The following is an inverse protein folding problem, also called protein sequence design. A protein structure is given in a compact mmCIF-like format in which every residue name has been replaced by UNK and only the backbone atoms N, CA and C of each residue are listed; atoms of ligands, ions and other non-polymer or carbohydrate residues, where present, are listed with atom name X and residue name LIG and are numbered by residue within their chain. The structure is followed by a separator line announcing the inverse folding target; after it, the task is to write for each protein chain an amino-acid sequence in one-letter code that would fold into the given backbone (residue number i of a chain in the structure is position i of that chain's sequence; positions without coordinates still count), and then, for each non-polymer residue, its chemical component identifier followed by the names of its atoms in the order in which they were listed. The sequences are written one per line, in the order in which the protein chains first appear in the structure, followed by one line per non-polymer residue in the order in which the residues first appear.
data_IF_406910729765
#
_entry.id   IF_406910729765
#
_cell.length_a   1.000
_cell.length_b   1.000
_cell.length_c   1.000
_cell.angle_alpha   90.00
_cell.angle_beta   90.00
_cell.angle_gamma   90.00
#
_symmetry.space_group_name_H-M   'P 1'
#
loop_
_entity.id
_entity.type
_entity.pdbx_description
1 polymer ?
#
# COMPACT_ATOMS: atom_id res chain seq x y z
N UNK A 1 2.73 1.28 27.38
CA UNK A 1 3.95 1.17 26.74
C UNK A 1 3.88 2.43 25.49
N UNK A 2 4.44 3.52 25.61
CA UNK A 2 4.61 4.30 24.41
C UNK A 2 5.52 3.58 23.10
N UNK A 3 5.01 4.08 22.16
CA UNK A 3 5.79 3.76 20.69
C UNK A 3 6.29 5.11 19.99
N UNK A 4 6.93 5.23 19.77
CA UNK A 4 8.20 6.28 18.96
C UNK A 4 7.60 5.87 17.37
N UNK A 5 7.32 7.37 16.99
CA UNK A 5 7.13 7.08 15.24
C UNK A 5 9.29 7.53 14.64
N UNK A 6 9.38 6.62 14.11
CA UNK A 6 10.60 6.75 13.78
C UNK A 6 11.04 7.24 12.61
N UNK A 7 10.00 7.29 11.90
CA UNK A 7 9.85 7.84 10.37
C UNK A 7 8.92 7.73 9.48
N UNK A 8 8.51 8.81 8.09
CA UNK A 8 7.27 8.86 7.54
C UNK A 8 7.94 8.00 5.94
N UNK A 9 6.98 7.54 5.62
CA UNK A 9 6.82 7.13 4.12
C UNK A 9 5.94 8.31 3.06
N UNK A 10 7.06 8.68 1.69
CA UNK A 10 6.46 9.24 1.10
C UNK A 10 5.73 8.23 -0.01
N UNK A 11 4.83 8.72 -0.58
CA UNK A 11 4.11 8.03 -1.87
C UNK A 11 3.53 8.81 -2.42
N UNK A 12 2.89 8.06 -4.21
CA UNK A 12 2.27 8.26 -4.44
C UNK A 12 0.65 8.49 -4.51
N UNK A 13 0.21 7.72 -3.51
CA UNK A 13 -1.03 7.63 -3.17
C UNK A 13 -1.40 8.42 -1.68
N UNK A 14 -1.96 9.22 -2.01
CA UNK A 14 -2.44 10.94 -1.23
C UNK A 14 -3.89 10.53 -0.21
N UNK A 15 -4.22 9.94 -0.91
CA UNK A 15 -5.78 8.90 -0.61
C UNK A 15 -5.94 7.55 0.04
N UNK A 16 -6.71 6.91 0.65
CA UNK A 16 -7.05 5.47 0.87
C UNK A 16 -7.64 4.99 -0.22
N UNK A 17 -8.45 5.60 -0.99
CA UNK A 17 -9.16 4.74 -2.06
C UNK A 17 -8.08 4.58 -3.05
N UNK A 18 -7.93 3.90 -3.98
CA UNK A 18 -6.65 2.97 -4.53
C UNK A 18 -5.28 2.77 -3.81
N UNK A 19 -5.49 2.59 -2.71
CA UNK A 19 -4.43 1.91 -1.77
C UNK A 19 -4.06 0.06 -2.00
N UNK A 20 -3.18 -0.31 -2.49
CA UNK A 20 -3.27 -1.85 -2.78
C UNK A 20 -3.61 -2.27 -1.39
N UNK A 21 -4.32 -3.47 -1.32
CA UNK A 21 -4.90 -4.39 -0.34
C UNK A 21 -3.83 -5.11 0.32
N UNK A 22 -2.51 -5.19 -0.04
CA UNK A 22 -1.21 -5.89 0.44
C UNK A 22 0.26 -4.97 -0.30
N UNK A 23 0.85 -5.21 0.66
CA UNK A 23 2.51 -4.98 -0.37
C UNK A 23 2.21 -5.77 -1.11
N UNK A 24 3.41 -5.44 -2.34
CA UNK A 24 4.24 -6.07 -3.54
C UNK A 24 2.94 -6.54 -4.40
N UNK A 25 1.33 -6.36 -4.44
CA UNK A 25 0.06 -6.78 -5.56
C UNK A 25 0.55 -5.46 -7.20
N UNK A 26 1.42 -4.49 -6.37
CA UNK A 26 2.14 -3.01 -7.61
C UNK A 26 3.49 -2.80 -7.14
N UNK A 27 4.31 -3.90 -7.92
CA UNK A 27 5.60 -3.70 -7.61
C UNK A 27 6.18 -2.41 -7.52
N UNK A 28 5.68 -1.30 -8.96
CA UNK A 28 6.46 -0.75 -8.97
C UNK A 28 5.80 0.53 -8.55
N UNK A 29 4.92 0.49 -7.33
CA UNK A 29 4.77 1.63 -6.38
C UNK A 29 6.18 1.94 -5.47
N UNK A 30 6.55 2.87 -5.94
CA UNK A 30 7.63 3.51 -5.26
C UNK A 30 7.05 3.90 -3.44
N UNK A 31 8.25 4.12 -2.77
CA UNK A 31 7.78 4.82 -1.27
C UNK A 31 9.42 5.49 -1.23
N UNK A 32 9.53 6.47 -0.27
CA UNK A 32 10.92 7.20 0.34
C UNK A 32 10.45 7.26 1.97
N UNK A 33 11.34 6.40 2.42
CA UNK A 33 11.13 6.19 3.85
C UNK A 33 11.74 7.35 4.27
N UNK A 34 11.43 8.05 4.99
CA UNK A 34 12.44 9.53 5.85
C UNK A 34 12.26 9.55 7.25
N UNK A 35 13.39 9.16 7.42
CA UNK A 35 13.77 9.11 9.11
C UNK A 35 13.38 10.49 9.97
N UNK A 36 13.07 10.15 11.17
CA UNK A 36 12.53 11.74 11.89
C UNK A 36 14.18 11.79 12.86
N UNK A 37 14.28 13.12 12.49
CA UNK A 37 16.07 13.85 13.23
C UNK A 37 16.34 12.88 14.30
N UNK A 38 15.76 12.65 15.38
CA UNK A 38 16.84 11.89 16.26
C UNK A 38 16.64 10.52 15.69
N UNK A 39 16.61 9.89 15.47
CA UNK A 39 16.70 8.33 14.29
C UNK A 39 17.86 8.53 13.15
N UNK A 40 18.17 9.62 12.51
CA UNK A 40 18.68 9.99 11.40
C UNK A 40 20.58 9.64 11.21
N UNK A 41 21.00 8.88 12.62
CA UNK A 41 22.33 8.35 12.62
C UNK A 41 22.21 6.88 11.48
N UNK A 42 23.59 7.09 10.24
CA UNK A 42 23.69 6.27 9.34
C UNK A 42 24.18 5.18 10.21
N UNK A 43 24.25 4.85 11.34
CA UNK A 43 25.13 3.45 12.28
C UNK A 43 24.11 2.70 11.84
N UNK A 44 23.03 3.32 12.06
CA UNK A 44 21.75 2.58 12.54
C UNK A 44 20.86 1.47 11.16
N UNK A 45 21.42 2.12 9.96
CA UNK A 45 21.08 1.34 8.92
C UNK A 45 22.16 0.20 8.54
N UNK A 46 23.73 0.18 9.22
CA UNK A 46 24.39 0.01 8.51
C UNK A 46 24.18 -1.57 8.65
N UNK A 47 24.54 -2.42 6.95
CA UNK A 47 24.32 -3.74 6.83
C UNK A 47 22.96 -3.85 6.21
N UNK A 48 22.06 -2.90 6.26
CA UNK A 48 20.59 -2.88 5.39
C UNK A 48 20.78 -3.50 3.95
N UNK A 49 21.19 -2.78 3.47
CA UNK A 49 21.77 -2.64 2.22
C UNK A 49 22.01 -4.20 1.64
N UNK A 50 22.35 -5.48 2.80
CA UNK A 50 22.42 -6.66 2.11
C UNK A 50 21.14 -7.52 2.44
N UNK A 51 20.48 -6.36 2.57
CA UNK A 51 19.01 -7.21 2.47
C UNK A 51 18.07 -6.41 1.49
N UNK A 52 17.06 -7.78 0.85
CA UNK A 52 16.33 -7.55 -0.61
C UNK A 52 14.81 -6.86 -0.17
N UNK A 53 14.40 -6.83 0.99
CA UNK A 53 13.18 -7.07 1.68
C UNK A 53 12.56 -6.41 3.33
N UNK A 54 12.29 -5.40 3.25
CA UNK A 54 12.21 -5.00 4.71
C UNK A 54 10.72 -5.28 5.16
N UNK A 55 10.38 -5.13 6.76
CA UNK A 55 9.42 -5.40 7.33
C UNK A 55 8.91 -4.05 7.68
N UNK A 56 7.63 -3.16 7.30
CA UNK A 56 7.71 -1.73 7.57
C UNK A 56 6.46 -2.02 9.14
N UNK A 57 7.00 -1.77 10.11
CA UNK A 57 5.85 -1.70 10.68
C UNK A 57 5.22 -0.24 11.18
N UNK A 58 3.52 -0.08 10.88
CA UNK A 58 3.26 1.18 10.92
C UNK A 58 2.05 1.37 11.22
N UNK A 59 1.48 2.97 11.65
CA UNK A 59 0.61 3.27 11.94
C UNK A 59 -0.73 3.50 11.38
N UNK A 60 -1.85 3.07 11.44
CA UNK A 60 -2.57 3.20 10.01
C UNK A 60 -3.48 4.54 10.81
N UNK A 61 -2.75 6.06 10.43
CA UNK A 61 -3.13 6.91 11.00
C UNK A 61 -4.41 7.71 9.97
N UNK A 62 -4.78 7.43 9.36
CA UNK A 62 -6.30 7.79 8.90
C UNK A 62 -7.16 6.79 8.72
N UNK A 63 -7.33 6.14 9.79
CA UNK A 63 -8.29 4.69 10.04
C UNK A 63 -8.70 4.77 11.64
N UNK A 64 -7.98 5.54 12.88
CA UNK A 64 -8.33 5.95 13.87
C UNK A 64 -9.63 5.32 14.29
N UNK A 65 -10.23 4.67 15.17
CA UNK A 65 -12.34 5.03 15.49
C UNK A 65 -11.78 5.26 16.85
N UNK A 66 -12.63 5.72 17.95
CA UNK A 66 -12.48 6.02 19.26
C UNK A 66 -12.98 4.63 19.57
N UNK A 67 -13.92 3.62 18.96
CA UNK A 67 -14.08 2.51 19.81
C UNK A 67 -13.61 1.49 18.71
N UNK A 68 -13.00 0.28 19.11
CA UNK A 68 -12.62 -0.95 18.13
C UNK A 68 -14.24 -1.47 18.26
N UNK A 69 -14.12 -2.44 17.69
CA UNK A 69 -15.00 -3.75 16.99
C UNK A 69 -14.58 -5.41 17.17
N UNK A 70 -15.10 -6.24 17.82
CA UNK A 70 -14.81 -7.03 17.68
C UNK A 70 -14.79 -7.92 16.17
N UNK A 71 -15.76 -7.75 15.76
CA UNK A 71 -16.18 -8.16 13.82
C UNK A 71 -15.86 -6.78 13.32
N UNK A 72 -15.13 -7.28 11.98
CA UNK A 72 -15.18 -6.54 10.37
C UNK A 72 -15.73 -7.16 9.19
N UNK A 73 -16.28 -6.50 8.24
CA UNK A 73 -16.96 -6.86 6.94
C UNK A 73 -16.03 -6.79 6.66
N UNK A 74 -15.26 -7.54 6.17
CA UNK A 74 -14.25 -7.10 4.40
C UNK A 74 -14.74 -6.99 3.41
N UNK A 75 -14.19 -6.34 2.85
CA UNK A 75 -15.12 -5.61 1.30
C UNK A 75 -15.10 -6.51 0.17
N UNK A 76 -14.01 -7.69 -0.17
CA UNK A 76 -13.64 -8.88 -0.23
C UNK A 76 -14.65 -10.05 -0.15
N UNK A 77 -15.35 -9.76 0.59
CA UNK A 77 -16.70 -10.52 1.03
C UNK A 77 -17.86 -10.43 0.86
N UNK A 78 -17.89 -9.64 -0.58
CA UNK A 78 -19.24 -8.75 -0.35
C UNK A 78 -20.14 -7.62 0.80
N UNK A 79 -19.21 -7.53 1.76
CA UNK A 79 -19.28 -6.77 2.61
C UNK A 79 -20.79 -7.16 3.92
N UNK A 80 -21.34 -8.77 3.46
CA UNK A 80 -22.19 -8.72 4.13
C UNK A 80 -21.84 -9.94 5.33
N UNK A 81 -20.75 -10.36 4.78
CA UNK A 81 -20.05 -11.48 6.03
C UNK A 81 -19.16 -10.85 6.97
N UNK A 82 -19.25 -10.65 8.25
CA UNK A 82 -19.04 -10.60 9.17
C UNK A 82 -17.22 -11.39 9.64
N UNK A 83 -16.21 -11.08 9.79
CA UNK A 83 -15.15 -11.45 10.20
C UNK A 83 -14.66 -11.33 11.98
N UNK A 84 -14.04 -11.99 12.72
CA UNK A 84 -12.95 -11.65 13.59
C UNK A 84 -12.05 -10.22 13.40
N UNK A 85 -11.73 -9.55 13.94
CA UNK A 85 -10.80 -8.74 13.49
C UNK A 85 -9.62 -8.98 13.69
N UNK A 86 -9.26 -10.27 14.28
CA UNK A 86 -7.95 -10.81 14.39
C UNK A 86 -7.87 -11.87 12.90
N UNK A 87 -8.80 -12.30 12.81
CA UNK A 87 -8.66 -13.38 11.51
C UNK A 87 -8.68 -11.96 9.94
N UNK A 88 -8.62 -11.06 10.32
CA UNK A 88 -8.22 -9.77 9.03
C UNK A 88 -6.81 -9.09 9.12
N UNK A 89 -6.84 -8.08 8.35
CA UNK A 89 -5.64 -6.84 8.49
C UNK A 89 -6.48 -5.57 7.86
N UNK A 90 -7.64 -6.09 8.83
CA UNK A 90 -8.62 -4.30 9.23
C UNK A 90 -7.87 -3.39 9.55
N UNK A 91 -7.59 -2.38 9.25
CA UNK A 91 -7.13 -1.07 10.47
C UNK A 91 -7.95 -0.77 11.29
N UNK A 92 -9.36 -1.34 11.71
CA UNK A 92 -9.90 -1.15 12.54
C UNK A 92 -10.33 -2.04 13.76
N UNK A 93 -8.74 -1.93 14.39
CA UNK A 93 -8.49 -2.71 15.27
C UNK A 93 -8.20 -2.21 16.46
N UNK A 94 -7.92 -3.19 18.08
CA UNK A 94 -7.63 -2.45 18.81
C UNK A 94 -6.16 -1.14 19.05
N UNK A 95 -5.10 -1.59 18.37
CA UNK A 95 -3.89 -1.21 17.71
C UNK A 95 -3.77 -1.25 16.47
N UNK A 96 -4.44 0.01 16.25
CA UNK A 96 -4.32 0.47 14.80
C UNK A 96 -2.74 -0.08 14.47
N UNK A 97 -2.33 -0.99 14.55
CA UNK A 97 -0.73 -1.27 13.77
C UNK A 97 -1.05 -1.95 12.49
N UNK A 98 -0.17 -1.62 11.65
CA UNK A 98 -0.08 -2.35 10.35
C UNK A 98 1.27 -3.03 9.98
N UNK A 99 1.29 -3.98 9.22
CA UNK A 99 2.69 -4.43 8.80
C UNK A 99 2.74 -4.70 7.06
N UNK A 100 3.52 -4.45 6.74
CA UNK A 100 4.01 -4.44 5.14
C UNK A 100 5.51 -4.88 4.59
N UNK A 101 5.44 -5.89 3.85
CA UNK A 101 7.16 -6.53 3.65
C UNK A 101 7.15 -5.87 1.93
N UNK A 102 8.07 -4.34 1.83
CA UNK A 102 8.29 -3.93 1.08
C UNK A 102 9.67 -4.42 0.39
N UNK A 103 9.90 -4.22 -1.09
CA UNK A 103 11.27 -4.37 -1.71
C UNK A 103 12.36 -3.18 -1.33
N UNK A 104 13.53 -3.42 -0.37
CA UNK A 104 14.38 -2.62 -0.73
C UNK A 104 15.42 -1.85 -1.67
N UNK A 105 15.10 -1.15 -2.17
CA UNK A 105 15.61 -0.55 -3.70
C UNK A 105 16.86 0.24 -3.62
N UNK A 106 17.39 0.67 -2.52
CA UNK A 106 18.69 1.47 -2.27
C UNK A 106 18.58 2.07 -0.68
N UNK A 107 19.72 2.12 -0.11
CA UNK A 107 19.84 2.93 1.20
C UNK A 107 20.20 4.36 0.52
N UNK A 108 20.17 5.33 0.74
CA UNK A 108 21.06 6.57 0.18
C UNK A 108 20.92 8.06 1.27
N UNK A 109 22.13 7.98 1.91
CA UNK A 109 22.56 9.24 2.12
C UNK A 109 22.24 10.47 1.18
N UNK A 110 20.77 11.72 2.11
CA UNK A 110 20.64 12.97 1.38
C UNK A 110 21.45 14.09 2.00
N UNK A 111 21.54 14.80 1.20
CA UNK A 111 22.21 16.06 2.26
C UNK A 111 21.49 16.45 3.06
N UNK A 112 20.07 16.50 2.95
CA UNK A 112 19.11 17.34 3.97
C UNK A 112 18.33 16.48 4.85
N UNK A 113 18.35 15.38 4.06
CA UNK A 113 17.33 14.56 5.03
C UNK A 113 18.05 13.15 6.18
N UNK A 114 18.92 13.11 5.59
CA UNK A 114 19.95 12.09 6.01
C UNK A 114 19.86 11.30 5.67
N UNK A 115 19.73 10.13 6.16
CA UNK A 115 19.81 8.51 5.33
C UNK A 115 18.52 8.16 5.19
N UNK A 116 17.71 7.99 3.84
CA UNK A 116 16.60 7.87 3.12
C UNK A 116 16.72 6.29 2.55
N UNK A 117 15.87 5.34 2.79
CA UNK A 117 15.37 4.47 2.41
C UNK A 117 14.36 4.67 0.80
N UNK A 118 15.06 4.09 -0.48
CA UNK A 118 13.87 3.54 -1.07
C UNK A 118 13.13 2.32 -1.25
N UNK A 119 12.31 2.21 -1.38
CA UNK A 119 11.57 1.06 -1.20
C UNK A 119 10.38 0.90 -2.90
N UNK A 120 9.98 -0.54 -2.60
CA UNK A 120 8.93 -0.48 -3.84
C UNK A 120 8.26 -1.80 -3.44
N UNK A 121 6.61 -2.15 -3.77
CA UNK A 121 5.63 -2.42 -3.54
C UNK A 121 4.85 -1.83 -2.20
N UNK A 122 5.09 -0.61 -2.08
CA UNK A 122 4.08 -0.10 -1.16
C UNK A 122 3.58 -0.18 -1.06
N UNK A 123 2.40 -0.38 -0.14
CA UNK A 123 1.14 -0.04 -0.03
C UNK A 123 -0.12 0.77 1.38
N UNK A 124 1.14 2.03 1.60
CA UNK A 124 0.89 2.82 2.32
C UNK A 124 0.46 3.91 1.88
N UNK A 125 -0.21 5.18 2.72
CA UNK A 125 -0.90 6.32 2.09
C UNK A 125 -0.07 7.42 2.20
N UNK A 126 0.72 8.24 1.51
CA UNK A 126 1.45 9.48 1.44
C UNK A 126 1.43 9.61 3.62
N UNK A 127 3.21 9.88 4.13
CA UNK A 127 2.62 10.32 5.36
C UNK A 127 2.54 9.28 6.46
N UNK A 128 2.37 7.72 6.29
CA UNK A 128 2.54 7.19 7.10
C UNK A 128 3.21 7.19 7.99
N UNK A 129 3.01 7.42 9.25
CA UNK A 129 3.74 7.48 10.31
C UNK A 129 4.53 5.46 10.09
N UNK A 130 5.80 5.65 10.40
CA UNK A 130 6.46 4.09 10.92
C UNK A 130 7.15 4.08 11.83
N UNK A 131 7.00 2.95 12.76
CA UNK A 131 6.77 2.88 13.83
C UNK A 131 8.32 1.70 14.11
N UNK A 132 8.79 1.05 13.42
CA UNK A 132 10.04 0.10 13.28
C UNK A 132 10.35 -0.51 11.55
N UNK A 133 11.44 -0.90 11.55
CA UNK A 133 11.89 -1.14 10.78
C UNK A 133 12.88 -3.04 10.81
N UNK A 134 12.26 -4.04 10.22
CA UNK A 134 13.38 -5.18 10.33
C UNK A 134 13.10 -5.61 8.62
N UNK A 135 14.90 -6.31 9.02
CA UNK A 135 14.96 -7.24 7.72
C UNK A 135 13.71 -8.20 7.75
N UNK A 136 13.80 -8.68 6.29
CA UNK A 136 12.97 -9.83 6.09
C UNK A 136 13.86 -10.97 6.14
N UNK A 137 13.96 -12.00 6.51
CA UNK A 137 14.55 -13.59 6.67
C UNK A 137 14.02 -14.18 5.89
N UNK A 138 14.53 -14.59 4.86
CA UNK A 138 13.69 -15.77 4.48
C UNK A 138 13.29 -16.95 4.66
N UNK A 139 14.47 -17.92 5.60
CA UNK A 139 14.52 -18.80 6.31
C UNK A 139 14.03 -18.86 6.98
N UNK A 140 13.34 -17.34 7.88
CA UNK A 140 12.44 -17.45 9.18
C UNK A 140 10.99 -17.06 8.83
N UNK A 141 10.49 -16.38 7.42
CA UNK A 141 9.59 -15.32 7.31
C UNK A 141 8.91 -16.25 6.04
N UNK A 142 9.21 -17.27 5.75
CA UNK A 142 8.58 -17.69 4.29
C UNK A 142 8.08 -18.82 4.77
N UNK A 143 7.16 -18.81 4.13
CA UNK A 143 5.80 -20.45 4.99
C UNK A 143 5.48 -20.58 3.56
N UNK A 144 6.09 -21.61 2.27
CA UNK A 144 5.08 -21.87 1.21
C UNK A 144 3.81 -22.66 1.82
N UNK A 145 3.92 -23.23 2.35
CA UNK A 145 2.73 -24.07 2.86
C UNK A 145 1.65 -23.46 3.68
N UNK A 146 1.88 -22.32 4.01
CA UNK A 146 0.54 -21.65 4.62
C UNK A 146 -0.64 -21.50 3.72
N UNK A 147 -1.72 -21.34 4.75
CA UNK A 147 -3.04 -21.55 3.98
C UNK A 147 -3.80 -20.36 4.29
N UNK A 148 -3.97 -19.17 3.12
CA UNK A 148 -4.44 -17.96 3.64
C UNK A 148 -6.04 -18.32 3.89
N UNK A 149 -6.55 -18.99 4.32
CA UNK A 149 -8.27 -19.52 5.00
C UNK A 149 -8.85 -18.99 3.61
N UNK A 150 -9.90 -17.61 3.98
CA UNK A 150 -10.57 -17.15 3.37
C UNK A 150 -9.92 -16.14 2.09
N UNK A 151 -8.94 -15.84 2.14
CA UNK A 151 -8.34 -14.97 1.27
C UNK A 151 -8.02 -15.35 -0.08
N UNK A 152 -7.51 -17.18 -0.03
CA UNK A 152 -7.00 -18.09 -0.86
C UNK A 152 -7.91 -18.02 -2.21
N UNK A 153 -8.94 -18.09 -2.79
CA UNK A 153 -10.00 -17.80 -3.49
C UNK A 153 -10.04 -16.60 -4.27
N UNK A 154 -9.63 -15.52 -3.58
CA UNK A 154 -9.49 -13.65 -3.93
C UNK A 154 -8.47 -13.61 -4.77
N UNK A 155 -7.18 -14.08 -4.20
CA UNK A 155 -5.91 -13.66 -4.45
C UNK A 155 -4.99 -13.03 -5.74
N UNK A 156 -6.34 -13.71 -7.25
CA UNK A 156 -5.74 -13.76 -8.27
C UNK A 156 -6.48 -12.92 -9.43
N UNK A 157 -7.66 -12.62 -8.66
CA UNK A 157 -8.12 -11.38 -9.99
C UNK A 157 -7.66 -10.49 -9.77
N UNK A 158 -7.54 -9.60 -11.41
CA UNK A 158 -7.23 -8.47 -12.03
C UNK A 158 -8.10 -8.09 -12.84
N UNK A 159 -8.69 -6.67 -12.82
CA UNK A 159 -9.35 -5.94 -14.27
C UNK A 159 -8.09 -5.91 -14.97
N UNK A 160 -9.16 -5.84 -16.68
CA UNK A 160 -8.01 -5.55 -17.73
C UNK A 160 -8.03 -4.24 -17.65
N UNK A 161 -7.10 -3.24 -18.37
CA UNK A 161 -7.32 -2.01 -18.19
C UNK A 161 -7.19 -0.87 -19.49
N UNK A 162 -7.92 -0.49 -19.52
CA UNK A 162 -8.28 0.31 -21.12
C UNK A 162 -7.46 1.35 -20.98
N UNK A 163 -6.20 2.10 -21.22
CA UNK A 163 -6.10 3.31 -21.12
C UNK A 163 -5.39 4.13 -22.39
N UNK A 164 -5.77 5.64 -22.70
CA UNK A 164 -4.90 5.99 -23.76
C UNK A 164 -3.27 6.55 -23.41
N UNK A 165 -2.19 5.74 -24.38
CA UNK A 165 -0.82 6.55 -23.48
C UNK A 165 -0.73 7.94 -22.83
N UNK A 166 -1.80 8.20 -24.28
CA UNK A 166 -1.29 10.37 -24.20
C UNK A 166 -2.33 10.63 -22.62
N UNK A 167 -3.39 10.42 -22.36
CA UNK A 167 -3.43 10.47 -20.71
C UNK A 167 -2.29 10.18 -19.37
N UNK A 168 -1.43 9.57 -19.72
CA UNK A 168 -0.43 9.08 -19.10
C UNK A 168 1.23 10.15 -19.11
N UNK A 169 0.74 11.25 -20.44
CA UNK A 169 2.24 11.59 -20.44
C UNK A 169 2.86 12.53 -19.59
N UNK A 170 2.13 12.78 -18.45
CA UNK A 170 2.09 13.82 -17.46
C UNK A 170 3.12 13.06 -16.13
N UNK A 171 2.77 11.72 -16.58
CA UNK A 171 3.21 11.10 -15.54
C UNK A 171 4.96 10.22 -15.78
N UNK A 172 5.67 10.18 -14.65
CA UNK A 172 7.21 9.76 -14.69
C UNK A 172 6.98 7.98 -15.13
N UNK A 173 8.06 7.30 -16.35
CA UNK A 173 7.63 6.26 -16.37
C UNK A 173 6.80 4.91 -15.34
N UNK A 174 8.05 5.01 -14.51
CA UNK A 174 7.63 3.97 -13.22
C UNK A 174 5.81 4.11 -12.39
N UNK A 175 5.69 5.73 -12.76
CA UNK A 175 4.45 6.38 -11.98
C UNK A 175 3.11 5.51 -12.97
N UNK A 176 3.34 5.35 -14.30
CA UNK A 176 2.69 5.37 -15.32
C UNK A 176 2.10 3.82 -14.87
N UNK A 177 3.22 3.02 -15.10
CA UNK A 177 3.38 1.71 -14.36
C UNK A 177 2.75 1.38 -13.42
N UNK A 178 3.39 2.26 -12.48
CA UNK A 178 2.38 1.92 -10.43
C UNK A 178 0.62 2.30 -11.04
N UNK A 179 0.74 3.34 -11.66
CA UNK A 179 -0.40 3.83 -11.74
C UNK A 179 -1.92 2.10 -12.77
N UNK A 180 -1.04 2.13 -13.24
CA UNK A 180 -1.91 0.93 -14.30
C UNK A 180 -2.05 -0.60 -13.58
N UNK A 181 -1.31 -0.52 -12.24
CA UNK A 181 -1.19 -1.52 -11.47
C UNK A 181 -1.88 -1.36 -10.59
N UNK A 182 -2.50 0.09 -9.83
CA UNK A 182 -3.06 0.34 -9.04
C UNK A 182 -4.32 0.25 -9.36
N UNK A 183 -4.54 0.17 -10.83
CA UNK A 183 -6.24 0.38 -11.22
C UNK A 183 -6.61 -1.10 -11.71
N UNK A 184 -5.49 -2.05 -12.07
CA UNK A 184 -5.84 -3.34 -11.68
C UNK A 184 -6.25 -4.02 -10.95
N UNK A 185 -6.01 -3.93 -9.70
CA UNK A 185 -6.21 -4.00 -8.67
C UNK A 185 -7.64 -4.11 -8.21
N UNK A 186 -8.46 -3.24 -8.47
CA UNK A 186 -9.77 -2.85 -8.91
C UNK A 186 -9.64 -2.36 -6.93
N UNK A 187 -9.51 -0.88 -7.44
CA UNK A 187 -9.61 0.28 -6.48
C UNK A 187 -11.12 0.42 -5.61
N UNK A 188 -12.13 -0.23 -6.83
CA UNK A 188 -13.59 -0.08 -6.14
C UNK A 188 -13.78 -1.15 -5.33
N UNK A 189 -14.94 -0.32 -3.99
CA UNK A 189 -15.85 -1.29 -3.15
C UNK A 189 -16.36 -2.71 -4.09
N UNK A 190 -16.53 -3.64 -3.62
CA UNK A 190 -17.35 -4.63 -4.61
C UNK A 190 -18.73 -4.88 -4.88
N UNK A 191 -19.25 -3.93 -3.95
CA UNK A 191 -20.58 -4.19 -3.55
C UNK A 191 -20.83 -2.90 -4.80
N UNK A 192 -20.00 -2.05 -5.12
CA UNK A 192 -20.38 -1.35 -5.98
C UNK A 192 -20.14 -1.99 -7.74
N UNK A 193 -21.66 -2.06 -8.20
CA UNK A 193 -21.09 -2.52 -10.13
C UNK A 193 -21.99 -1.50 -10.40
N UNK A 194 -21.89 -0.25 -11.03
CA UNK A 194 -22.85 0.01 -11.44
C UNK A 194 -21.68 0.96 -12.93
N UNK A 195 -22.01 0.49 -14.10
CA UNK A 195 -20.67 0.49 -15.01
C UNK A 195 -21.07 1.71 -15.67
N UNK A 196 -21.65 2.71 -15.32
CA UNK A 196 -22.24 4.60 -15.35
C UNK A 196 -21.56 5.40 -14.81
N UNK A 197 -20.76 4.86 -13.13
CA UNK A 197 -20.26 5.29 -12.80
C UNK A 197 -18.60 5.74 -12.93
N UNK A 198 -18.44 6.97 -12.63
CA UNK A 198 -17.55 7.83 -12.77
C UNK A 198 -16.66 7.83 -11.33
N UNK A 199 -15.54 6.98 -11.65
CA UNK A 199 -14.68 7.11 -10.02
C UNK A 199 -13.63 8.06 -10.05
N UNK A 200 -13.17 8.51 -9.20
CA UNK A 200 -12.08 9.54 -8.84
C UNK A 200 -10.93 8.60 -7.72
N UNK A 201 -9.59 8.54 -8.26
CA UNK A 201 -8.50 8.66 -8.04
C UNK A 201 -7.59 9.26 -8.09
N UNK A 202 -7.04 9.86 -6.73
CA UNK A 202 -5.64 10.55 -6.42
C UNK A 202 -4.50 9.73 -6.30
N UNK A 203 -3.56 10.09 -7.38
CA UNK A 203 -2.43 9.87 -7.64
C UNK A 203 -1.54 10.76 -7.98
N UNK A 204 -0.21 10.53 -7.49
CA UNK A 204 1.34 11.31 -7.90
C UNK A 204 0.46 12.97 -8.02
N UNK A 205 -0.28 13.16 -6.85
CA UNK A 205 -1.07 14.38 -7.18
C UNK A 205 -2.23 14.49 -8.24
N UNK A 206 -2.76 13.89 -9.38
CA UNK A 206 -3.24 14.07 -10.10
C UNK A 206 -4.42 13.53 -9.70
N UNK A 207 -6.02 13.67 -10.15
CA UNK A 207 -7.15 12.89 -10.26
C UNK A 207 -7.14 12.17 -11.17
N UNK A 208 -7.44 11.16 -11.15
CA UNK A 208 -7.35 9.84 -12.10
C UNK A 208 -8.60 9.12 -12.29
N UNK A 209 -9.57 9.52 -13.32
CA UNK A 209 -11.26 9.39 -13.62
C UNK A 209 -11.35 8.22 -14.29
N UNK A 210 -12.14 7.25 -13.68
CA UNK A 210 -12.53 5.74 -14.88
C UNK A 210 -13.61 5.46 -14.30
N UNK A 211 -14.14 4.38 -15.44
CA UNK A 211 -15.02 3.76 -15.11
C UNK A 211 -14.74 2.13 -15.26
N UNK A 212 -15.88 1.27 -14.73
CA UNK A 212 -15.14 0.06 -14.85
C UNK A 212 -16.73 -0.49 -15.56
N UNK A 213 -16.45 -1.58 -16.60
CA UNK A 213 -17.84 -2.40 -17.22
C UNK A 213 -17.31 -3.60 -17.81
N UNK A 214 -18.05 -4.63 -16.90
CA UNK A 214 -17.79 -6.24 -18.02
C UNK A 214 -15.99 -6.86 -16.99
N UNK A 215 -15.54 -6.20 -16.39
CA UNK A 215 -14.55 -6.56 -15.92
C UNK A 215 -13.26 -5.74 -16.80
N UNK A 216 -13.77 -4.87 -17.63
CA UNK A 216 -12.50 -3.79 -18.13
C UNK A 216 -12.61 -2.05 -17.63
N UNK A 217 -11.60 -2.38 -16.73
CA UNK A 217 -11.84 -0.10 -16.28
C UNK A 217 -10.94 0.32 -17.06
N UNK A 218 -11.66 1.28 -17.61
CA UNK A 218 -11.50 2.57 -18.62
C UNK A 218 -11.42 3.41 -18.42
N UNK A 219 -9.65 4.01 -18.37
CA UNK A 219 -9.70 5.63 -17.85
C UNK A 219 -10.01 6.40 -18.70
N UNK A 220 -10.69 7.44 -17.98
CA UNK A 220 -11.31 8.61 -18.90
C UNK A 220 -10.68 9.83 -19.11
N UNK A 221 -9.77 9.85 -17.87
CA UNK A 221 -8.89 11.81 -17.33
C UNK A 221 -8.03 11.60 -16.21
N UNK A 222 -6.86 11.91 -16.47
CA UNK A 222 -5.64 12.04 -15.85
C UNK A 222 -4.97 13.35 -15.42
N UNK A 223 -5.84 13.90 -14.70
CA UNK A 223 -5.46 15.69 -14.67
C UNK A 223 -4.82 16.29 -13.11
#
# INVERSE_FOLDING_TARGET
MTVDVIAHIRTDLTDKFGVPRQSGLVPELGGTIVLEPPYRNPDALRGLEGFSHLWLIFQFHRAARAEWSPTVRPPRLGGNRRMGVFATRSPFRPNAIGLSCVKLEEVRLDEKLGPVLYVSGADLVDGTPILDIKPYLPYADCHPEATGGFTDPLSAQKLEVSCDPALLAGLAPRQREALLGVLACDPRPRYQDDPERVYGLSFAGKNVRFTVEKGVLTVLAVE
#
